data_IF_055048239951
#
_entry.id   IF_055048239951
#
_cell.length_a   1.000
_cell.length_b   1.000
_cell.length_c   1.000
_cell.angle_alpha   90.00
_cell.angle_beta   90.00
_cell.angle_gamma   90.00
#
_symmetry.space_group_name_H-M   'P 1'
#
loop_
_entity.id
_entity.type
_entity.pdbx_description
1 polymer ?
#
# COMPACT_ATOMS: atom_id res chain seq x y z
N UNK A 1 15.17 -22.10 -34.03
CA UNK A 1 15.60 -20.55 -33.59
C UNK A 1 14.23 -20.21 -32.86
N UNK A 2 15.36 -19.63 -31.57
CA UNK A 2 14.31 -19.29 -30.95
C UNK A 2 13.61 -17.62 -31.41
N UNK A 3 12.16 -17.39 -31.32
CA UNK A 3 12.20 -15.96 -32.19
C UNK A 3 11.71 -15.37 -30.80
N UNK A 4 12.86 -14.41 -30.89
CA UNK A 4 12.42 -13.15 -29.88
C UNK A 4 11.46 -12.12 -29.98
N UNK A 5 10.51 -12.01 -29.37
CA UNK A 5 9.68 -11.13 -28.90
C UNK A 5 10.01 -9.94 -28.64
N UNK A 6 9.64 -9.04 -29.38
CA UNK A 6 9.65 -7.60 -28.87
C UNK A 6 8.01 -7.56 -28.15
N UNK A 7 8.62 -6.38 -26.98
CA UNK A 7 7.13 -5.84 -26.30
C UNK A 7 7.48 -4.16 -26.16
N UNK A 8 6.46 -3.54 -25.96
CA UNK A 8 7.08 -2.08 -25.32
C UNK A 8 7.37 -2.03 -24.20
N UNK A 9 6.92 -3.27 -23.48
CA UNK A 9 6.81 -3.24 -21.62
C UNK A 9 7.14 -4.46 -21.47
N UNK A 10 8.21 -4.49 -20.36
CA UNK A 10 8.14 -6.24 -20.04
C UNK A 10 8.17 -6.02 -18.82
N UNK A 11 7.40 -6.33 -17.90
CA UNK A 11 6.92 -6.61 -16.11
C UNK A 11 7.60 -7.86 -15.70
N UNK A 12 8.47 -7.84 -14.97
CA UNK A 12 8.94 -9.43 -13.94
C UNK A 12 8.50 -9.41 -13.33
N UNK A 13 7.79 -10.42 -12.77
CA UNK A 13 6.93 -10.68 -11.44
C UNK A 13 5.74 -10.28 -11.75
N UNK A 14 4.47 -11.23 -11.12
CA UNK A 14 3.12 -10.72 -11.41
C UNK A 14 2.58 -10.42 -10.04
N UNK A 15 3.51 -9.80 -9.26
CA UNK A 15 2.33 -9.50 -7.96
C UNK A 15 1.80 -7.93 -7.92
N UNK A 16 1.13 -7.20 -6.97
CA UNK A 16 0.69 -6.29 -6.91
C UNK A 16 1.55 -4.98 -7.51
N UNK A 17 2.57 -4.97 -7.37
CA UNK A 17 3.73 -3.89 -8.22
C UNK A 17 3.14 -3.80 -9.63
N UNK A 18 3.65 -5.24 -10.08
CA UNK A 18 3.31 -5.54 -11.58
C UNK A 18 2.70 -5.43 -12.01
N UNK A 19 1.15 -5.51 -11.18
CA UNK A 19 -0.46 -5.41 -11.88
C UNK A 19 -0.80 -4.24 -11.60
N UNK A 20 -0.29 -3.39 -10.61
CA UNK A 20 -0.56 -1.91 -10.70
C UNK A 20 -0.46 -0.97 -11.46
N UNK A 21 1.45 -1.27 -12.21
CA UNK A 21 1.52 -0.61 -12.90
C UNK A 21 1.30 -0.74 -14.56
N UNK A 22 0.93 -2.46 -15.15
CA UNK A 22 0.58 -2.57 -16.11
C UNK A 22 -0.94 -2.23 -15.99
N UNK A 23 -1.82 -1.68 -15.21
CA UNK A 23 -2.92 -1.44 -14.93
C UNK A 23 -3.02 0.08 -15.40
N UNK A 24 -2.10 0.43 -14.82
CA UNK A 24 -2.23 2.34 -15.04
C UNK A 24 -1.82 2.72 -16.84
N UNK A 25 -0.01 1.74 -17.15
CA UNK A 25 -0.08 1.80 -18.60
C UNK A 25 -0.62 1.56 -19.22
N UNK A 26 -1.92 0.59 -19.37
CA UNK A 26 -3.32 0.16 -19.65
C UNK A 26 -3.80 1.55 -20.36
N UNK A 27 -4.18 2.12 -19.54
CA UNK A 27 -4.66 3.41 -19.62
C UNK A 27 -4.06 4.37 -19.80
N UNK A 28 -3.02 4.51 -19.78
CA UNK A 28 -1.98 5.81 -20.32
C UNK A 28 -1.70 5.65 -22.04
N UNK A 29 -1.27 4.68 -22.34
CA UNK A 29 -0.80 4.18 -23.08
C UNK A 29 -1.69 2.96 -23.95
N UNK A 30 -2.67 2.56 -24.73
CA UNK A 30 -3.37 1.91 -24.57
C UNK A 30 -2.82 0.51 -26.00
N UNK A 31 -2.12 1.88 -26.66
CA UNK A 31 -1.71 0.70 -27.45
C UNK A 31 -0.10 0.10 -27.83
N UNK A 32 0.15 0.15 -26.12
CA UNK A 32 1.53 -0.45 -26.03
C UNK A 32 1.30 -1.76 -25.56
N UNK A 33 2.46 -2.88 -25.98
CA UNK A 33 2.25 -4.21 -25.87
C UNK A 33 2.92 -4.28 -24.91
N UNK A 34 2.76 -5.16 -23.28
CA UNK A 34 3.14 -5.40 -22.03
C UNK A 34 2.99 -6.68 -21.96
N UNK A 35 4.06 -7.40 -21.84
CA UNK A 35 4.60 -8.54 -21.48
C UNK A 35 4.73 -8.97 -20.06
N UNK A 36 3.99 -9.98 -18.78
CA UNK A 36 4.12 -9.63 -17.61
C UNK A 36 4.89 -11.26 -17.96
N UNK A 37 6.33 -11.13 -17.12
CA UNK A 37 6.74 -12.64 -16.33
C UNK A 37 6.49 -12.92 -15.24
N UNK A 38 5.67 -14.21 -15.07
CA UNK A 38 5.82 -14.90 -14.00
C UNK A 38 7.01 -16.26 -13.96
N UNK A 39 7.21 -16.43 -12.86
CA UNK A 39 8.50 -17.97 -12.77
C UNK A 39 7.48 -18.58 -11.76
N UNK A 40 6.54 -18.48 -10.63
CA UNK A 40 5.29 -19.50 -9.94
C UNK A 40 4.52 -19.66 -11.14
N UNK A 41 3.47 -20.59 -10.56
CA UNK A 41 2.67 -21.46 -11.15
C UNK A 41 1.01 -20.52 -11.05
N UNK A 42 1.37 -19.05 -10.26
CA UNK A 42 0.35 -18.36 -9.82
C UNK A 42 0.66 -16.80 -9.75
N UNK A 43 -0.48 -16.11 -10.23
CA UNK A 43 -0.73 -14.35 -10.07
C UNK A 43 -0.09 -14.36 -8.58
N UNK A 44 0.58 -12.99 -7.71
CA UNK A 44 0.91 -13.06 -6.44
C UNK A 44 1.13 -14.16 -5.49
N UNK A 45 1.33 -14.88 -6.03
CA UNK A 45 1.57 -16.24 -5.27
C UNK A 45 2.83 -16.04 -3.80
N UNK A 46 3.26 -15.33 -3.90
CA UNK A 46 4.70 -15.09 -3.03
C UNK A 46 4.86 -13.78 -2.34
N UNK A 47 5.26 -12.74 -2.57
CA UNK A 47 4.98 -11.31 -1.54
C UNK A 47 4.21 -10.10 -1.62
N UNK A 48 3.11 -10.63 -2.93
CA UNK A 48 1.83 -10.29 -2.70
C UNK A 48 0.65 -10.93 -2.15
N UNK A 49 0.97 -12.20 -1.55
CA UNK A 49 0.05 -13.17 -1.42
C UNK A 49 -0.39 -12.80 0.35
N UNK A 50 -1.26 -13.29 0.63
CA UNK A 50 -2.41 -12.35 1.48
C UNK A 50 -1.27 -12.84 2.97
N UNK A 51 -1.12 -14.22 3.08
CA UNK A 51 -0.39 -14.75 4.10
C UNK A 51 1.33 -14.33 3.94
N UNK A 52 1.87 -14.04 3.01
CA UNK A 52 3.52 -13.71 2.96
C UNK A 52 3.31 -11.90 3.51
N UNK A 53 2.11 -11.46 2.95
CA UNK A 53 1.98 -10.08 2.90
C UNK A 53 1.69 -9.50 4.37
N UNK A 54 2.35 -8.73 4.99
CA UNK A 54 1.73 -7.48 6.62
C UNK A 54 0.24 -6.80 5.99
N UNK A 55 -0.32 -6.93 4.96
CA UNK A 55 -1.91 -6.62 4.28
C UNK A 55 -1.51 -5.29 3.76
N UNK A 56 -1.31 -5.30 2.13
CA UNK A 56 -1.70 -4.38 1.16
C UNK A 56 -2.79 -3.84 1.71
N UNK A 57 -2.21 -2.16 2.09
CA UNK A 57 -3.02 -1.08 1.93
C UNK A 57 -3.69 -0.78 3.91
N UNK A 58 -2.47 -0.22 4.13
CA UNK A 58 -3.56 0.50 5.39
C UNK A 58 -2.27 1.55 5.27
N UNK A 59 -3.05 2.69 5.94
CA UNK A 59 -2.49 4.33 5.79
C UNK A 59 -1.68 4.78 6.90
N UNK A 60 -0.68 3.39 7.08
CA UNK A 60 0.30 3.82 8.17
C UNK A 60 -0.02 3.79 9.56
N UNK A 61 -0.68 3.30 10.40
CA UNK A 61 -1.78 3.64 10.95
C UNK A 61 -1.61 3.09 12.85
N UNK A 62 -0.83 1.61 11.86
CA UNK A 62 -0.22 0.65 13.15
C UNK A 62 1.62 0.38 13.20
N UNK A 63 2.07 1.28 12.51
CA UNK A 63 3.80 1.12 11.98
C UNK A 63 4.19 2.07 13.18
N UNK A 64 4.44 1.74 14.07
CA UNK A 64 5.30 2.30 15.56
C UNK A 64 6.44 2.88 14.78
N UNK A 65 7.18 2.57 14.07
CA UNK A 65 8.75 2.62 13.63
C UNK A 65 8.26 4.09 12.71
N UNK A 66 7.21 4.56 12.13
CA UNK A 66 6.88 5.45 11.06
C UNK A 66 6.71 7.01 11.91
N UNK A 67 6.99 6.54 13.41
CA UNK A 67 6.42 7.57 14.08
C UNK A 67 7.92 7.74 15.32
N UNK A 68 9.31 7.68 15.23
CA UNK A 68 10.21 7.80 16.26
C UNK A 68 9.90 8.90 17.03
N UNK A 69 10.44 8.85 17.96
CA UNK A 69 10.79 9.76 18.99
C UNK A 69 12.18 10.29 18.81
N UNK A 70 12.50 11.62 19.11
CA UNK A 70 13.58 12.49 18.39
C UNK A 70 14.51 12.76 19.95
N UNK A 71 15.27 12.98 19.86
CA UNK A 71 16.43 13.68 21.15
C UNK A 71 15.74 14.50 22.44
N UNK A 72 15.00 15.33 21.82
CA UNK A 72 13.71 16.07 22.61
C UNK A 72 12.76 15.74 22.95
N UNK A 73 12.39 14.88 23.15
CA UNK A 73 11.33 14.37 23.43
C UNK A 73 9.91 13.89 22.70
N UNK A 74 10.32 14.81 21.23
CA UNK A 74 9.04 14.98 20.68
C UNK A 74 8.77 13.71 19.95
N UNK A 75 7.74 13.45 19.34
CA UNK A 75 7.40 12.01 18.41
C UNK A 75 7.26 12.50 16.89
N UNK A 76 8.14 12.83 15.82
CA UNK A 76 8.11 12.86 14.40
C UNK A 76 6.98 12.38 13.63
N UNK A 77 6.02 12.81 13.24
CA UNK A 77 4.67 11.97 12.50
C UNK A 77 4.97 12.69 10.83
N UNK A 78 5.84 12.85 10.84
CA UNK A 78 6.04 13.23 9.13
C UNK A 78 6.52 11.87 7.80
N UNK A 79 6.80 10.88 8.25
CA UNK A 79 6.80 9.36 7.75
C UNK A 79 5.20 9.11 7.57
N UNK A 80 4.39 9.23 9.17
CA UNK A 80 2.81 8.59 9.02
C UNK A 80 2.14 9.09 7.94
N UNK A 81 2.04 10.69 7.92
CA UNK A 81 1.45 11.29 7.65
C UNK A 81 1.54 11.32 5.69
N UNK A 82 2.62 11.00 5.55
CA UNK A 82 3.49 10.99 3.88
C UNK A 82 3.05 9.46 3.22
N UNK A 83 3.01 8.83 4.35
CA UNK A 83 2.30 7.10 4.01
C UNK A 83 0.79 7.34 3.67
N UNK A 84 0.44 8.06 4.96
CA UNK A 84 -0.94 8.11 4.83
C UNK A 84 -1.87 8.67 3.65
N UNK A 85 -0.74 9.89 3.11
CA UNK A 85 -1.17 10.93 1.80
C UNK A 85 -1.28 9.68 0.73
N UNK A 86 -0.04 8.82 0.58
CA UNK A 86 0.09 7.94 -0.67
C UNK A 86 -0.85 7.17 -0.64
N UNK A 87 -1.41 6.78 0.88
CA UNK A 87 -2.47 5.50 0.92
C UNK A 87 -3.91 6.26 0.09
N UNK A 88 -3.83 7.34 0.36
CA UNK A 88 -5.13 8.62 -0.24
C UNK A 88 -5.18 8.64 -1.78
N UNK A 89 -3.77 8.87 -2.31
CA UNK A 89 -3.74 8.44 -3.98
C UNK A 89 -4.11 7.26 -4.30
N UNK A 90 -3.71 6.18 -3.59
CA UNK A 90 -3.95 5.00 -3.98
C UNK A 90 -5.76 4.38 -4.05
N UNK A 91 -6.62 5.03 -2.82
CA UNK A 91 -7.88 5.25 -2.62
C UNK A 91 -8.15 5.74 -4.17
N UNK A 92 -7.53 6.95 -4.75
CA UNK A 92 -8.45 7.32 -5.99
C UNK A 92 -7.89 7.16 -7.21
N UNK A 93 -7.05 6.36 -7.33
CA UNK A 93 -7.19 5.45 -8.50
C UNK A 93 -7.98 3.89 -8.14
N UNK A 94 -8.03 3.37 -6.89
CA UNK A 94 -9.38 2.32 -6.86
C UNK A 94 -10.49 2.42 -7.02
N UNK A 95 -10.84 4.32 -6.93
CA UNK A 95 -12.22 4.85 -6.77
C UNK A 95 -12.63 4.98 -8.73
N UNK A 96 -11.25 5.08 -9.40
CA UNK A 96 -11.24 5.32 -10.55
C UNK A 96 -11.29 4.15 -11.55
N UNK A 97 -10.96 3.00 -10.85
CA UNK A 97 -11.12 1.72 -11.52
C UNK A 97 -12.61 1.38 -11.48
N UNK A 98 -12.91 1.33 -10.44
CA UNK A 98 -14.47 0.97 -9.77
C UNK A 98 -15.04 1.95 -10.66
N UNK A 99 -14.98 2.83 -11.12
CA UNK A 99 -16.23 3.72 -12.34
C UNK A 99 -15.96 3.28 -13.12
N UNK A 100 -14.42 2.87 -13.79
CA UNK A 100 -14.13 2.46 -14.83
C UNK A 100 -14.32 0.98 -15.72
N UNK A 101 -15.05 0.16 -14.39
CA UNK A 101 -15.01 -1.49 -14.42
C UNK A 101 -14.34 -2.31 -14.56
N UNK A 102 -13.07 -1.44 -14.24
CA UNK A 102 -11.37 -2.22 -14.68
C UNK A 102 -11.42 -3.24 -12.95
N UNK A 103 -11.86 -2.96 -11.69
CA UNK A 103 -12.13 -3.20 -10.90
C UNK A 103 -13.82 -3.36 -10.47
N UNK A 104 -14.12 -4.76 -10.78
CA UNK A 104 -15.18 -4.98 -10.69
C UNK A 104 -16.87 -5.68 -8.85
N UNK A 105 -15.26 -5.78 -8.09
CA UNK A 105 -15.78 -6.21 -6.70
C UNK A 105 -15.29 -5.70 -5.91
N UNK A 106 -15.57 -4.23 -5.32
CA UNK A 106 -14.69 -3.05 -4.48
C UNK A 106 -14.61 -3.84 -2.87
N UNK A 107 -16.03 -4.47 -2.64
CA UNK A 107 -15.91 -5.29 -1.34
C UNK A 107 -15.38 -6.78 -1.55
N UNK A 108 -14.93 -7.21 -2.44
CA UNK A 108 -14.04 -8.07 -2.28
C UNK A 108 -13.10 -8.44 -1.48
N UNK A 109 -12.22 -7.00 -2.03
CA UNK A 109 -10.43 -6.73 -1.56
C UNK A 109 -10.39 -5.34 -0.55
N UNK A 110 -11.48 -4.43 -0.63
CA UNK A 110 -11.78 -3.19 0.36
C UNK A 110 -12.46 -3.46 1.41
N UNK A 111 -11.82 -3.32 2.77
CA UNK A 111 -12.48 -3.69 3.60
C UNK A 111 -12.49 -2.69 4.71
N UNK A 112 -13.14 -1.96 5.35
CA UNK A 112 -12.70 -1.09 6.81
C UNK A 112 -12.07 -1.86 8.06
N UNK A 113 -11.16 -2.08 8.31
CA UNK A 113 -10.79 -2.69 9.53
C UNK A 113 -10.48 -1.39 10.87
N UNK A 114 -10.44 -1.71 11.99
CA UNK A 114 -10.15 -1.14 13.48
C UNK A 114 -8.72 -1.35 13.06
N UNK A 115 -7.69 -0.23 13.41
CA UNK A 115 -6.13 -0.70 13.53
C UNK A 115 -5.88 -0.57 14.89
N UNK A 116 -5.41 -1.76 15.22
CA UNK A 116 -4.19 -1.01 17.17
C UNK A 116 -3.04 -1.54 17.26
N UNK A 117 -2.63 -0.38 17.82
CA UNK A 117 -1.66 -0.87 18.41
C UNK A 117 -1.40 -1.26 19.77
N UNK A 118 -0.42 -2.19 20.19
CA UNK A 118 -0.60 -2.56 21.49
C UNK A 118 1.08 -2.72 21.87
N UNK A 119 1.40 -2.48 22.93
CA UNK A 119 2.73 -2.37 23.48
C UNK A 119 2.35 -2.70 25.27
N UNK A 120 3.73 -2.97 26.00
CA UNK A 120 3.51 -3.24 27.30
C UNK A 120 4.98 -2.42 28.09
N UNK A 121 4.87 -2.36 29.34
CA UNK A 121 5.41 -1.55 29.69
C UNK A 121 5.54 -0.33 29.95
N UNK A 122 6.29 0.59 30.87
CA UNK A 122 5.77 1.84 31.15
C UNK A 122 6.27 3.02 30.50
N UNK A 123 7.02 2.93 29.50
CA UNK A 123 8.05 3.43 28.43
C UNK A 123 7.19 3.38 27.60
N UNK A 124 7.03 2.25 26.50
CA UNK A 124 6.35 1.89 25.68
C UNK A 124 4.58 2.83 25.78
N UNK A 125 4.08 2.31 26.62
CA UNK A 125 2.50 2.68 26.55
C UNK A 125 3.05 4.59 27.19
N UNK A 126 3.89 4.99 27.98
CA UNK A 126 4.16 6.61 27.61
C UNK A 126 4.24 6.73 26.31
N UNK A 127 4.91 6.60 25.37
CA UNK A 127 5.66 6.41 23.95
C UNK A 127 3.83 6.67 23.21
N UNK A 128 3.05 5.48 23.34
CA UNK A 128 2.07 5.19 22.43
C UNK A 128 0.77 6.65 22.99
N UNK A 129 0.66 7.05 24.08
CA UNK A 129 0.01 7.85 24.44
C UNK A 129 -0.26 9.15 23.69
N UNK A 130 1.89 9.50 23.77
CA UNK A 130 2.51 10.97 23.06
C UNK A 130 2.36 10.22 21.54
N UNK A 131 2.68 9.33 20.92
CA UNK A 131 2.16 9.39 19.58
C UNK A 131 0.92 9.48 19.66
N UNK A 132 -0.28 9.04 19.94
CA UNK A 132 -2.04 8.87 19.98
C UNK A 132 -1.57 11.03 20.11
N UNK A 133 -1.34 11.30 20.66
CA UNK A 133 -1.26 12.95 21.03
C UNK A 133 -1.08 13.87 19.69
N UNK A 134 0.43 13.69 19.45
CA UNK A 134 0.84 13.81 18.40
C UNK A 134 0.50 13.93 16.53
N UNK A 135 -0.95 12.52 16.78
CA UNK A 135 -1.04 12.35 15.24
C UNK A 135 -2.46 12.64 15.15
N UNK A 136 -3.63 13.18 16.84
CA UNK A 136 -4.90 13.74 16.68
C UNK A 136 -5.73 14.54 16.46
N UNK A 137 -4.52 15.71 15.85
CA UNK A 137 -4.55 16.66 15.61
C UNK A 137 -5.04 16.80 13.83
N UNK A 138 -4.24 15.80 13.50
CA UNK A 138 -4.00 15.50 11.61
C UNK A 138 -5.20 15.07 11.20
N UNK A 139 -6.19 15.51 10.30
CA UNK A 139 -7.39 15.07 9.97
C UNK A 139 -7.06 13.79 9.10
N UNK A 140 -6.19 13.12 8.79
CA UNK A 140 -5.64 12.02 7.82
C UNK A 140 -5.65 10.81 9.43
N UNK A 141 -5.55 10.82 10.61
CA UNK A 141 -5.37 9.73 11.28
C UNK A 141 -7.12 10.67 12.67
N UNK A 142 -7.66 11.62 12.14
CA UNK A 142 -9.32 11.44 12.40
C UNK A 142 -10.19 10.96 13.21
N UNK A 143 -9.65 10.02 13.46
CA UNK A 143 -11.09 8.97 13.83
C UNK A 143 -11.17 8.78 15.18
#
# INVERSE_FOLDING_TARGET
>A
MAKTAKADVVLVGAGIMSATLGALLRRLEPQWSITMIERLDGVAAESSDPWNNAGTGHSGLCELFYTPQQPDGSIDIGKAVRVNEQFQVTRQFWAYAAENGILTDVRGFLNPVPHVSFVQGAEDVDYLRRRRAALADNPLFAR
#
